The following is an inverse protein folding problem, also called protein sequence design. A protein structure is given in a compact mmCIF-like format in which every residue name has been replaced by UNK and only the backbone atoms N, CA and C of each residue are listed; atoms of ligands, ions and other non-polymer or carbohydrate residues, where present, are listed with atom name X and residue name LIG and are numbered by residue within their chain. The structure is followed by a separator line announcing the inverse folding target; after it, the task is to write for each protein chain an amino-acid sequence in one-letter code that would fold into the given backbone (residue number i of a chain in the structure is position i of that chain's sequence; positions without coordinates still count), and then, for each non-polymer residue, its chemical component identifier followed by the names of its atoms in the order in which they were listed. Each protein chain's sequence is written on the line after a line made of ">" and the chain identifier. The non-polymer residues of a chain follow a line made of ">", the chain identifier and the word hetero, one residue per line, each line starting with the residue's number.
data_IF_993126595025
#
_entry.id   IF_993126595025
#
_cell.length_a   1.000
_cell.length_b   1.000
_cell.length_c   1.000
_cell.angle_alpha   90.00
_cell.angle_beta   90.00
_cell.angle_gamma   90.00
#
_symmetry.space_group_name_H-M   'P 1'
#
loop_
_entity.id
_entity.type
_entity.pdbx_description
1 polymer ?
#
# COMPACT_ATOMS: atom_id res chain seq x y z
N UNK A 1 9.52 4.19 12.90
CA UNK A 1 9.55 3.37 12.00
C UNK A 1 8.05 3.24 11.32
N UNK A 2 8.08 3.67 10.05
CA UNK A 2 6.12 4.00 9.50
C UNK A 2 5.41 2.23 8.61
N UNK A 3 4.78 2.45 10.01
CA UNK A 3 4.47 0.56 9.41
C UNK A 3 3.27 0.40 8.66
N UNK A 4 3.00 1.45 8.39
CA UNK A 4 1.77 1.24 6.95
C UNK A 4 2.16 1.28 5.46
N UNK A 5 1.83 0.84 4.34
CA UNK A 5 2.25 0.59 3.50
C UNK A 5 1.42 0.69 2.38
N UNK A 6 0.60 1.39 1.11
CA UNK A 6 0.41 2.02 0.20
C UNK A 6 0.88 0.25 -1.00
N UNK A 7 0.10 -0.76 -1.38
CA UNK A 7 0.42 -1.39 -2.32
C UNK A 7 -0.24 -1.47 -3.71
N UNK A 8 0.27 -1.13 -4.69
CA UNK A 8 -0.45 -1.13 -6.02
C UNK A 8 -0.20 -2.58 -6.56
N UNK A 9 -1.50 -3.17 -6.72
CA UNK A 9 -1.33 -4.31 -7.53
C UNK A 9 -1.88 -3.70 -8.89
N UNK A 10 -1.37 -4.55 -9.94
CA UNK A 10 -1.76 -4.42 -11.22
C UNK A 10 -2.55 -5.92 -11.89
N UNK A 11 -3.11 -5.63 -12.83
CA UNK A 11 -3.87 -6.61 -13.08
C UNK A 11 -3.59 -8.13 -13.68
N UNK A 12 -2.39 -7.90 -13.52
CA UNK A 12 -1.22 -9.37 -13.91
C UNK A 12 -0.59 -9.76 -12.27
N UNK A 13 -1.25 -9.43 -11.19
CA UNK A 13 -0.88 -9.49 -9.77
C UNK A 13 0.30 -9.26 -9.41
N UNK A 14 1.02 -8.13 -9.80
CA UNK A 14 2.38 -7.93 -9.71
C UNK A 14 2.34 -7.10 -8.26
N UNK A 15 2.92 -6.55 -6.99
CA UNK A 15 2.90 -5.93 -6.06
C UNK A 15 3.86 -4.67 -6.08
N UNK A 16 3.56 -3.59 -5.96
CA UNK A 16 4.28 -2.90 -6.35
C UNK A 16 3.96 -1.56 -4.75
N UNK A 17 5.31 -1.44 -4.00
CA UNK A 17 5.24 -0.68 -2.66
C UNK A 17 5.33 1.19 -3.21
N UNK A 18 3.87 1.50 -3.14
CA UNK A 18 4.24 3.20 -3.88
C UNK A 18 4.52 4.29 -2.12
N UNK A 19 4.14 3.63 -1.27
CA UNK A 19 4.82 4.44 -0.06
C UNK A 19 4.99 3.70 1.60
N UNK A 20 5.73 4.61 2.14
CA UNK A 20 5.25 4.52 3.77
C UNK A 20 4.39 5.39 4.66
N UNK A 21 3.97 5.41 5.21
CA UNK A 21 3.04 6.33 6.10
C UNK A 21 2.83 5.88 7.82
N UNK A 22 2.79 6.88 8.73
CA UNK A 22 3.11 6.80 9.92
C UNK A 22 1.56 6.30 10.88
N UNK A 23 0.20 6.98 9.66
CA UNK A 23 -0.54 6.19 10.10
C UNK A 23 -1.33 5.48 9.05
N UNK A 24 -2.70 4.59 9.25
CA UNK A 24 -3.55 3.52 8.54
C UNK A 24 -4.56 5.07 7.87
N UNK A 25 -4.91 5.70 8.35
CA UNK A 25 -5.39 6.71 7.66
C UNK A 25 -4.77 7.43 6.32
N UNK A 26 -3.50 8.10 7.05
CA UNK A 26 -2.53 8.72 5.93
C UNK A 26 -2.25 7.85 4.72
N UNK A 27 -2.05 6.13 4.64
CA UNK A 27 -1.80 5.22 4.20
C UNK A 27 -3.26 5.14 2.87
N UNK A 28 -4.55 5.24 3.76
CA UNK A 28 -6.00 5.27 2.91
C UNK A 28 -5.87 6.02 2.07
N UNK A 29 -5.77 7.76 3.10
CA UNK A 29 -6.31 8.79 1.67
C UNK A 29 -5.20 8.94 0.30
N UNK A 30 -4.40 8.13 0.53
CA UNK A 30 -3.52 8.26 -0.54
C UNK A 30 -3.74 6.43 -1.52
N UNK A 31 -4.09 6.04 -1.07
CA UNK A 31 -4.74 4.63 -1.89
C UNK A 31 -6.25 5.24 -2.24
N UNK A 32 -6.70 5.71 -1.73
CA UNK A 32 -8.41 6.42 -2.39
C UNK A 32 -7.99 7.50 -3.52
N UNK A 33 -7.09 8.24 -2.92
CA UNK A 33 -6.52 9.29 -4.29
C UNK A 33 -6.48 8.69 -5.54
N UNK A 34 -5.54 7.71 -5.20
CA UNK A 34 -4.86 6.76 -6.39
C UNK A 34 -5.92 6.10 -7.09
N UNK A 35 -6.68 5.27 -6.75
CA UNK A 35 -8.00 4.40 -7.12
C UNK A 35 -8.94 5.44 -7.81
N UNK A 36 -9.21 6.42 -7.68
CA UNK A 36 -9.63 7.32 -8.76
C UNK A 36 -9.06 8.01 -9.93
N UNK A 37 -7.83 8.09 -10.00
CA UNK A 37 -6.97 8.16 -11.13
C UNK A 37 -6.44 7.16 -12.25
N UNK A 38 -6.78 6.05 -11.88
CA UNK A 38 -7.24 4.87 -12.80
C UNK A 38 -8.11 3.36 -12.83
N UNK A 39 -8.26 3.83 -13.88
CA UNK A 39 -9.56 2.42 -13.97
C UNK A 39 -9.05 1.14 -13.85
N UNK A 40 -7.95 0.53 -13.47
CA UNK A 40 -7.08 -0.76 -13.72
C UNK A 40 -6.48 -1.29 -12.69
N UNK A 41 -6.15 -0.70 -11.76
CA UNK A 41 -4.66 -0.52 -10.89
C UNK A 41 -5.88 -0.40 -9.13
N UNK A 42 -5.76 -1.34 -8.35
CA UNK A 42 -5.85 -1.93 -7.38
C UNK A 42 -4.86 -1.43 -6.42
N UNK A 43 -5.41 -0.34 -5.11
CA UNK A 43 -4.14 0.55 -3.79
C UNK A 43 -5.25 -0.42 -2.81
N UNK A 44 -3.78 -1.32 -2.04
CA UNK A 44 -3.92 -1.83 -1.30
C UNK A 44 -3.36 -0.84 0.28
N UNK A 45 -4.05 -1.27 1.32
CA UNK A 45 -3.37 -0.69 2.55
C UNK A 45 -2.73 -1.66 3.46
N UNK A 46 -1.56 -2.07 3.77
CA UNK A 46 -1.28 -3.11 4.52
C UNK A 46 -0.10 -2.71 5.80
N UNK A 47 -0.26 -3.19 6.78
CA UNK A 47 0.55 -3.44 8.16
C UNK A 47 1.52 -3.80 7.90
N UNK A 48 3.23 -3.38 8.41
CA UNK A 48 4.13 -4.05 8.13
C UNK A 48 3.94 -4.97 9.49
N UNK A 49 3.77 -5.99 9.80
CA UNK A 49 3.90 -6.51 10.85
C UNK A 49 4.81 -6.70 11.12
N UNK A 50 5.98 -6.26 12.25
CA UNK A 50 6.78 -6.35 13.03
C UNK A 50 7.32 -8.41 13.32
N UNK A 51 7.77 -8.68 12.24
CA UNK A 51 7.49 -10.41 12.25
C UNK A 51 7.98 -10.78 11.19
N UNK A 52 9.48 -11.36 11.21
CA UNK A 52 10.01 -11.93 10.41
C UNK A 52 10.40 -11.08 8.93
N UNK A 53 11.82 -10.21 9.51
CA UNK A 53 12.93 -10.63 8.75
C UNK A 53 13.62 -11.67 8.65
N UNK A 54 13.20 -12.29 7.59
CA UNK A 54 13.90 -13.83 7.39
C UNK A 54 15.06 -13.50 8.14
N UNK A 55 15.45 -15.15 8.40
CA UNK A 55 16.95 -15.25 8.77
C UNK A 55 17.31 -16.17 7.22
#
# INVERSE_FOLDING_TARGET
>A
MLPWLVIRQDANGNRYRVGRYATRTEAQEVADRLEGEGQEQLYVVERTAASRQSG
#
